data_IF_423385933525
#
_entry.id   IF_423385933525
#
_cell.length_a   1.000
_cell.length_b   1.000
_cell.length_c   1.000
_cell.angle_alpha   90.00
_cell.angle_beta   90.00
_cell.angle_gamma   90.00
#
_symmetry.space_group_name_H-M   'P 1'
#
loop_
_entity.id
_entity.type
_entity.pdbx_description
1 polymer ?
#
# COMPACT_ATOMS: atom_id res chain seq x y z
N UNK A 1 -1.69 -61.15 -27.13
CA UNK A 1 -0.19 -61.06 -27.55
C UNK A 1 -0.36 -59.60 -27.76
N UNK A 2 0.11 -58.63 -27.15
CA UNK A 2 1.89 -58.24 -25.93
C UNK A 2 1.66 -56.89 -25.52
N UNK A 3 1.34 -56.61 -24.45
CA UNK A 3 2.75 -56.45 -22.82
C UNK A 3 3.06 -55.00 -23.14
N UNK A 4 3.28 -54.07 -22.79
CA UNK A 4 4.44 -52.88 -22.17
C UNK A 4 4.28 -52.61 -20.62
N UNK A 5 4.17 -53.37 -20.01
CA UNK A 5 5.34 -52.98 -18.62
C UNK A 5 6.61 -52.87 -19.32
N UNK A 6 7.65 -52.11 -18.80
CA UNK A 6 8.92 -52.24 -18.31
C UNK A 6 9.09 -50.81 -17.79
N UNK A 7 9.27 -50.00 -16.45
CA UNK A 7 10.13 -50.58 -15.71
C UNK A 7 11.88 -49.16 -15.16
N UNK A 8 11.35 -47.81 -14.96
CA UNK A 8 13.17 -47.75 -14.56
C UNK A 8 12.84 -47.27 -13.39
N UNK A 9 13.80 -47.11 -12.15
CA UNK A 9 14.66 -46.32 -10.92
C UNK A 9 15.03 -45.32 -11.13
N UNK A 10 15.28 -44.70 -10.34
CA UNK A 10 16.26 -43.71 -9.49
C UNK A 10 16.56 -42.39 -10.38
N UNK A 11 17.02 -41.27 -9.80
CA UNK A 11 18.22 -40.07 -9.34
C UNK A 11 17.02 -39.11 -8.61
N UNK A 12 17.67 -39.32 -6.93
CA UNK A 12 18.33 -38.69 -6.04
C UNK A 12 18.33 -37.42 -6.32
N UNK A 13 18.06 -36.25 -5.60
CA UNK A 13 18.62 -35.20 -4.75
C UNK A 13 18.52 -35.28 -3.32
N UNK A 14 19.89 -35.26 -2.90
CA UNK A 14 19.69 -34.97 -1.78
C UNK A 14 19.69 -33.96 -1.21
N UNK A 15 19.56 -33.12 -0.01
CA UNK A 15 19.58 -32.24 0.98
C UNK A 15 19.91 -32.68 2.49
N UNK A 16 21.06 -32.52 2.16
CA UNK A 16 21.88 -32.91 3.78
C UNK A 16 21.95 -32.29 4.88
N UNK A 17 21.47 -32.44 5.83
CA UNK A 17 21.95 -32.23 7.69
C UNK A 17 21.76 -30.93 7.76
N UNK A 18 21.04 -30.62 8.64
CA UNK A 18 21.57 -30.11 10.31
C UNK A 18 21.01 -30.78 11.45
N UNK A 19 21.93 -31.69 11.51
CA UNK A 19 21.71 -32.37 13.20
C UNK A 19 22.37 -31.72 14.22
N UNK A 20 21.26 -30.59 14.67
CA UNK A 20 21.56 -29.91 16.16
C UNK A 20 21.34 -30.70 17.54
N UNK A 21 22.62 -31.65 17.66
CA UNK A 21 22.66 -31.69 18.87
C UNK A 21 22.76 -30.72 20.23
N UNK A 22 21.78 -30.80 21.05
CA UNK A 22 21.31 -30.05 22.10
C UNK A 22 20.78 -31.03 23.13
N UNK A 23 21.66 -32.04 24.01
CA UNK A 23 21.57 -31.85 25.32
C UNK A 23 20.46 -31.75 25.62
N UNK A 24 21.01 -32.75 26.91
CA UNK A 24 19.63 -34.08 27.43
C UNK A 24 18.59 -33.33 28.07
N UNK A 25 17.84 -34.00 28.70
CA UNK A 25 17.08 -33.59 29.16
C UNK A 25 15.45 -34.66 28.71
N UNK A 26 15.25 -35.09 29.85
CA UNK A 26 13.97 -36.89 29.08
C UNK A 26 12.53 -35.88 29.11
N UNK A 27 11.99 -36.30 27.68
CA UNK A 27 10.60 -36.47 27.49
C UNK A 27 10.42 -37.28 27.00
N UNK A 28 9.69 -38.37 26.90
CA UNK A 28 9.51 -39.48 26.35
C UNK A 28 8.73 -38.91 24.85
N UNK A 29 9.23 -40.29 23.96
CA UNK A 29 8.56 -40.43 23.16
C UNK A 29 7.33 -40.09 22.77
N UNK A 30 6.26 -39.16 23.03
CA UNK A 30 4.85 -38.76 22.77
C UNK A 30 4.66 -38.48 21.49
N UNK A 31 3.56 -39.80 21.24
CA UNK A 31 3.31 -39.65 19.83
C UNK A 31 2.12 -38.69 19.47
N UNK A 32 1.79 -37.74 18.79
CA UNK A 32 0.76 -37.00 18.74
C UNK A 32 -0.46 -37.54 18.43
N UNK A 33 -1.52 -37.22 19.44
CA UNK A 33 -3.04 -38.18 19.34
C UNK A 33 -3.80 -37.20 18.53
N UNK A 34 -3.71 -35.80 18.87
CA UNK A 34 -4.78 -34.72 18.19
C UNK A 34 -3.85 -33.72 18.29
N UNK A 35 -5.15 -32.53 17.22
CA UNK A 35 -4.42 -31.34 17.10
C UNK A 35 -5.56 -30.15 17.15
N UNK A 36 -5.24 -29.19 17.30
CA UNK A 36 -6.41 -28.35 17.23
C UNK A 36 -6.08 -27.03 16.75
N UNK A 37 -6.74 -26.66 15.95
CA UNK A 37 -6.47 -25.17 15.39
C UNK A 37 -7.48 -24.21 15.81
N UNK A 38 -6.61 -23.17 16.21
CA UNK A 38 -7.30 -22.14 16.65
C UNK A 38 -7.46 -20.65 15.54
N UNK A 39 -7.40 -19.54 15.60
CA UNK A 39 -7.39 -18.17 14.96
C UNK A 39 -8.21 -16.93 15.61
N UNK A 40 -7.00 -16.26 16.00
CA UNK A 40 -7.25 -14.52 16.89
C UNK A 40 -8.91 -14.35 15.89
N UNK A 41 -9.17 -14.27 14.53
CA UNK A 41 -9.95 -13.68 13.69
C UNK A 41 -10.16 -14.72 12.58
N UNK A 42 -11.30 -15.08 12.25
CA UNK A 42 -11.60 -14.90 10.86
C UNK A 42 -11.95 -14.47 9.90
N UNK A 43 -11.48 -13.07 9.92
CA UNK A 43 -11.62 -12.13 8.76
C UNK A 43 -10.27 -11.18 8.93
N UNK A 44 -9.83 -10.73 7.36
CA UNK A 44 -8.76 -9.52 7.78
C UNK A 44 -8.42 -8.99 5.97
N UNK A 45 -8.88 -7.91 6.02
CA UNK A 45 -8.43 -7.40 4.94
C UNK A 45 -7.43 -7.98 4.41
N UNK A 46 -6.91 -7.89 3.13
CA UNK A 46 -6.19 -8.36 1.66
C UNK A 46 -5.12 -6.92 1.19
N UNK A 47 -4.74 -6.21 2.24
CA UNK A 47 -3.78 -5.14 2.38
C UNK A 47 -1.96 -5.28 2.52
N UNK A 48 -2.03 -6.38 2.38
CA UNK A 48 -0.46 -7.08 3.00
C UNK A 48 -0.15 -6.37 4.43
N UNK A 49 -0.98 -6.02 4.91
CA UNK A 49 -0.73 -5.97 6.40
C UNK A 49 -1.33 -6.33 7.40
N UNK A 50 -2.46 -6.18 7.11
CA UNK A 50 -3.65 -7.14 8.22
C UNK A 50 -3.34 -8.34 8.19
N UNK A 51 -3.05 -9.01 9.33
CA UNK A 51 -2.82 -10.44 9.70
C UNK A 51 -3.78 -11.04 10.49
N UNK A 52 -3.88 -12.21 10.40
CA UNK A 52 -4.65 -13.50 10.94
C UNK A 52 -3.59 -14.53 11.48
N UNK A 53 -3.76 -14.37 13.02
CA UNK A 53 -2.84 -15.25 13.89
C UNK A 53 -3.31 -16.73 14.18
N UNK A 54 -3.22 -17.97 13.33
CA UNK A 54 -3.27 -19.03 13.92
C UNK A 54 -2.45 -19.85 15.00
N UNK A 55 -2.78 -20.38 15.59
CA UNK A 55 -2.38 -21.05 16.96
C UNK A 55 -3.15 -22.80 16.65
N UNK A 56 -2.08 -23.53 16.60
CA UNK A 56 -2.13 -24.70 16.89
C UNK A 56 -1.78 -25.67 17.82
N UNK A 57 -1.99 -26.86 18.60
CA UNK A 57 -2.08 -27.36 19.78
C UNK A 57 -2.17 -29.02 19.59
N UNK A 58 -0.61 -29.28 19.35
CA UNK A 58 -0.57 -30.83 19.64
C UNK A 58 -0.42 -31.59 21.14
N UNK A 59 -1.41 -32.71 21.40
CA UNK A 59 -1.26 -33.07 22.77
C UNK A 59 -1.35 -34.79 22.24
N UNK A 60 -0.93 -34.95 22.72
CA UNK A 60 -0.98 -36.95 23.21
C UNK A 60 -2.24 -37.78 23.53
N UNK A 61 -1.85 -38.95 23.46
CA UNK A 61 -2.98 -39.88 23.85
C UNK A 61 -3.38 -39.44 25.55
N UNK A 62 -2.82 -38.91 26.13
CA UNK A 62 -3.44 -38.51 27.41
C UNK A 62 -3.44 -36.71 27.44
N UNK A 63 -3.15 -36.52 26.90
CA UNK A 63 -3.98 -35.24 26.88
C UNK A 63 -2.86 -34.24 27.03
N UNK A 64 -1.66 -34.16 26.96
CA UNK A 64 -0.23 -33.89 27.67
C UNK A 64 0.18 -33.27 26.10
N UNK A 65 0.76 -32.19 26.65
CA UNK A 65 1.30 -31.48 25.27
C UNK A 65 2.45 -32.01 24.28
N UNK A 66 2.77 -31.76 23.19
CA UNK A 66 4.01 -32.36 22.54
C UNK A 66 4.86 -31.75 22.15
N UNK A 67 6.15 -31.80 22.82
CA UNK A 67 7.09 -30.41 21.74
C UNK A 67 7.71 -30.83 20.54
N UNK A 68 8.19 -30.16 20.03
CA UNK A 68 9.24 -30.68 18.48
C UNK A 68 8.57 -31.12 17.21
N UNK A 69 7.36 -31.29 17.31
CA UNK A 69 6.57 -31.81 16.14
C UNK A 69 5.99 -31.40 15.44
N UNK A 70 6.99 -31.82 14.01
CA UNK A 70 6.34 -30.86 12.64
C UNK A 70 4.95 -30.78 12.72
N UNK A 71 4.34 -29.51 12.43
CA UNK A 71 2.96 -29.31 12.25
C UNK A 71 2.82 -28.35 10.81
N UNK A 72 2.36 -29.30 10.00
CA UNK A 72 1.80 -28.11 8.70
C UNK A 72 0.21 -27.48 8.37
N UNK A 73 0.63 -26.43 8.06
CA UNK A 73 -0.81 -25.79 7.49
C UNK A 73 -1.55 -25.94 6.19
N UNK A 74 -2.38 -26.78 5.47
CA UNK A 74 -2.58 -26.72 4.38
C UNK A 74 -3.79 -25.77 4.15
N UNK A 75 -3.32 -24.88 3.02
CA UNK A 75 -4.55 -23.91 2.56
C UNK A 75 -5.17 -24.23 1.93
N UNK A 76 -6.47 -23.88 1.28
CA UNK A 76 -7.13 -24.63 -0.19
C UNK A 76 -6.83 -23.86 -1.20
N UNK A 77 -5.71 -22.94 -1.20
CA UNK A 77 -5.38 -22.38 -1.92
C UNK A 77 -3.76 -22.78 -2.80
N UNK A 78 -3.53 -23.88 -2.09
CA UNK A 78 -2.18 -25.11 -2.47
C UNK A 78 -0.99 -24.05 -1.57
N UNK A 79 -1.23 -23.24 -0.81
CA UNK A 79 -0.27 -22.76 0.04
C UNK A 79 -0.32 -23.42 1.15
N UNK A 80 1.19 -24.21 1.82
CA UNK A 80 1.82 -24.92 3.36
C UNK A 80 2.40 -23.82 4.13
N UNK A 81 2.21 -23.91 4.99
CA UNK A 81 3.11 -23.33 6.34
C UNK A 81 3.55 -24.05 7.40
N UNK A 82 4.66 -24.69 7.19
CA UNK A 82 5.69 -25.75 8.28
C UNK A 82 5.78 -25.21 8.76
N UNK A 83 5.72 -25.96 10.33
CA UNK A 83 6.01 -25.46 11.94
C UNK A 83 6.53 -26.13 12.42
N UNK A 84 7.22 -26.51 13.56
CA UNK A 84 7.39 -27.41 14.92
C UNK A 84 6.87 -26.90 16.04
N UNK A 85 6.28 -27.36 16.82
CA UNK A 85 5.54 -26.85 18.21
C UNK A 85 6.69 -26.74 19.22
N UNK A 86 6.36 -25.57 20.01
CA UNK A 86 7.58 -25.48 21.25
C UNK A 86 6.77 -26.13 22.34
N UNK A 87 7.72 -26.43 23.93
CA UNK A 87 7.67 -26.79 24.73
C UNK A 87 6.33 -26.82 25.43
N UNK A 88 5.19 -26.20 24.95
CA UNK A 88 4.46 -26.24 25.16
C UNK A 88 3.03 -26.91 24.54
N UNK A 89 3.71 -27.49 23.23
CA UNK A 89 2.82 -28.21 22.47
C UNK A 89 2.15 -26.93 21.51
N UNK A 90 2.29 -26.19 21.43
CA UNK A 90 1.85 -25.16 19.97
C UNK A 90 2.75 -24.50 19.15
N UNK A 91 2.37 -23.91 18.67
CA UNK A 91 3.48 -23.27 16.75
C UNK A 91 2.06 -22.16 16.64
N UNK A 92 2.63 -21.22 16.47
CA UNK A 92 2.17 -19.98 16.04
C UNK A 92 2.36 -19.71 14.25
N UNK A 93 1.58 -19.36 13.35
CA UNK A 93 1.30 -19.32 12.21
C UNK A 93 0.87 -17.87 11.77
N UNK A 94 1.71 -16.68 10.88
CA UNK A 94 1.01 -15.44 10.52
C UNK A 94 0.51 -15.72 9.50
N UNK A 95 -0.69 -15.58 9.04
CA UNK A 95 -1.66 -15.24 7.32
C UNK A 95 -1.95 -14.36 7.28
N UNK A 96 -1.26 -13.63 6.25
CA UNK A 96 -1.45 -12.58 5.17
C UNK A 96 -1.53 -12.66 3.83
N UNK A 97 -2.79 -12.18 2.97
CA UNK A 97 -2.57 -11.75 1.87
C UNK A 97 -1.99 -10.41 1.30
N UNK A 98 -1.77 -10.40 0.01
CA UNK A 98 -1.07 -9.86 -0.99
C UNK A 98 -2.61 -8.43 -1.03
N UNK A 99 -2.13 -7.06 -1.77
CA UNK A 99 -2.98 -6.39 -1.97
C UNK A 99 -4.31 -7.19 -3.16
N UNK A 100 -5.56 -7.60 -2.81
CA UNK A 100 -6.30 -8.00 -3.57
C UNK A 100 -6.65 -7.02 -4.34
N UNK A 101 -6.62 -7.06 -5.66
CA UNK A 101 -7.50 -5.63 -6.45
C UNK A 101 -8.87 -6.32 -7.08
N UNK A 102 -9.26 -7.28 -6.28
CA UNK A 102 -10.76 -8.10 -7.01
C UNK A 102 -11.74 -7.79 -6.08
N UNK A 103 -13.00 -6.96 -6.47
CA UNK A 103 -13.75 -6.81 -5.51
C UNK A 103 -14.80 -7.93 -4.65
N UNK A 104 -14.12 -9.39 -5.07
CA UNK A 104 -14.65 -10.62 -4.53
C UNK A 104 -13.76 -11.09 -3.38
N UNK A 105 -14.77 -10.95 -2.08
CA UNK A 105 -13.10 -11.64 -1.18
C UNK A 105 -13.09 -13.08 -1.67
N UNK A 106 -11.86 -13.34 -1.14
CA UNK A 106 -11.52 -14.70 -1.11
C UNK A 106 -11.52 -15.56 0.22
N UNK A 107 -12.09 -16.46 -0.12
CA UNK A 107 -12.33 -17.45 1.31
C UNK A 107 -11.72 -18.78 0.99
N UNK A 108 -10.69 -18.26 1.97
CA UNK A 108 -9.76 -20.09 2.25
C UNK A 108 -10.13 -20.99 3.12
N UNK A 109 -9.73 -21.57 3.18
CA UNK A 109 -9.90 -23.01 4.32
C UNK A 109 -8.83 -23.41 4.98
N UNK A 110 -8.61 -23.30 5.73
CA UNK A 110 -7.26 -23.89 6.67
C UNK A 110 -7.42 -24.88 7.41
N UNK A 111 -6.43 -26.01 7.48
CA UNK A 111 -6.34 -27.30 8.29
C UNK A 111 -5.24 -27.78 8.98
N UNK A 112 -4.47 -27.91 10.01
CA UNK A 112 -3.44 -28.09 10.05
C UNK A 112 -3.06 -29.79 10.10
N UNK A 113 -1.90 -30.31 9.91
CA UNK A 113 -1.59 -31.69 9.60
C UNK A 113 -0.53 -32.15 10.53
N UNK A 114 -0.20 -33.06 11.46
CA UNK A 114 0.72 -33.65 12.24
C UNK A 114 0.62 -34.87 12.40
N UNK A 115 1.81 -35.44 11.76
CA UNK A 115 1.92 -36.81 11.64
C UNK A 115 1.11 -38.22 11.04
N UNK A 116 0.05 -37.33 9.88
CA UNK A 116 -0.93 -38.11 9.58
C UNK A 116 -2.33 -37.58 9.99
N UNK A 117 -2.00 -37.09 11.12
CA UNK A 117 -3.46 -36.73 12.00
C UNK A 117 -4.01 -34.90 11.80
N UNK A 118 -4.85 -34.94 11.08
CA UNK A 118 -5.75 -33.58 10.82
C UNK A 118 -6.66 -32.91 11.52
N UNK A 119 -6.44 -31.61 12.05
CA UNK A 119 -7.30 -30.90 12.57
C UNK A 119 -8.64 -30.39 12.44
N UNK A 120 -9.43 -29.62 13.40
CA UNK A 120 -10.49 -29.02 12.81
C UNK A 120 -10.48 -28.09 11.43
N UNK A 121 -11.23 -27.63 10.31
CA UNK A 121 -11.06 -26.92 9.60
C UNK A 121 -11.52 -25.41 9.86
N UNK A 122 -11.03 -24.28 9.42
CA UNK A 122 -11.09 -23.09 9.70
C UNK A 122 -11.59 -22.26 7.90
N UNK A 123 -12.54 -21.63 8.39
CA UNK A 123 -12.88 -21.10 7.21
C UNK A 123 -12.58 -19.31 7.81
N UNK A 124 -11.39 -18.82 6.64
CA UNK A 124 -10.86 -17.55 6.42
C UNK A 124 -11.21 -17.05 5.60
N UNK A 125 -11.77 -15.72 5.54
CA UNK A 125 -12.61 -14.60 4.79
C UNK A 125 -11.32 -13.69 4.67
N UNK A 126 -10.48 -13.09 3.56
CA UNK A 126 -9.53 -12.10 2.88
C UNK A 126 -10.63 -11.34 2.25
N UNK A 127 -11.04 -10.27 3.02
CA UNK A 127 -11.38 -8.75 2.39
C UNK A 127 -11.07 -8.70 1.39
N UNK A 128 -11.22 -8.01 0.39
CA UNK A 128 -10.54 -6.97 -0.40
C UNK A 128 -10.51 -5.87 0.39
N UNK A 129 -9.45 -5.07 0.61
CA UNK A 129 -9.34 -3.70 0.50
C UNK A 129 -10.51 -2.98 -0.12
N UNK A 130 -11.06 -1.59 0.26
CA UNK A 130 -11.92 -1.24 -0.17
C UNK A 130 -11.96 -0.77 -1.69
N UNK A 131 -12.18 -1.20 -2.58
CA UNK A 131 -11.74 -1.29 -4.03
C UNK A 131 -12.66 -0.09 -4.19
N UNK A 132 -11.77 0.94 -5.10
CA UNK A 132 -12.64 2.01 -5.51
C UNK A 132 -12.86 3.29 -4.56
N UNK A 133 -12.17 3.21 -3.41
CA UNK A 133 -11.77 4.44 -2.70
C UNK A 133 -12.15 5.30 -3.47
N UNK A 134 -13.13 6.61 -3.86
CA UNK A 134 -12.91 7.73 -3.96
C UNK A 134 -11.77 8.65 -3.77
N UNK A 135 -11.15 8.54 -4.13
CA UNK A 135 -9.29 9.01 -3.65
C UNK A 135 -9.44 10.98 -4.25
N UNK A 136 -8.51 11.53 -3.40
CA UNK A 136 -8.24 13.02 -3.37
C UNK A 136 -6.40 13.23 -4.12
N UNK A 137 -5.86 14.30 -4.88
CA UNK A 137 -4.84 13.92 -4.88
C UNK A 137 -4.61 15.32 -4.71
N UNK A 138 -3.66 16.39 -4.02
CA UNK A 138 -3.05 17.50 -4.62
C UNK A 138 -1.87 17.76 -5.23
N UNK A 139 -1.88 18.49 -5.92
CA UNK A 139 -1.08 18.48 -6.66
C UNK A 139 -0.27 20.15 -7.16
N UNK A 140 1.12 20.71 -6.40
CA UNK A 140 1.44 21.97 -7.00
C UNK A 140 1.54 22.10 -8.34
N UNK A 141 1.17 23.06 -8.89
CA UNK A 141 1.82 23.65 -10.18
C UNK A 141 2.42 24.89 -10.53
N UNK A 142 3.25 25.20 -9.65
CA UNK A 142 4.34 26.00 -9.40
C UNK A 142 3.50 27.22 -8.53
N UNK A 143 3.95 28.25 -8.55
CA UNK A 143 4.20 29.92 -7.61
C UNK A 143 2.77 29.75 -6.30
N UNK A 144 3.20 28.78 -5.36
CA UNK A 144 1.40 29.09 -5.17
C UNK A 144 0.33 28.08 -5.07
N UNK A 145 0.40 27.82 -6.76
CA UNK A 145 -1.08 27.57 -7.14
C UNK A 145 -1.10 25.66 -6.76
N UNK A 146 -1.87 24.63 -6.75
CA UNK A 146 -2.29 23.61 -6.07
C UNK A 146 -3.52 23.85 -6.75
N UNK A 147 -3.40 21.83 -7.30
CA UNK A 147 -5.07 21.56 -7.92
C UNK A 147 -5.17 20.60 -7.40
N UNK A 148 -6.66 20.39 -6.72
CA UNK A 148 -7.44 19.22 -5.83
C UNK A 148 -7.90 18.09 -7.37
N UNK A 149 -7.70 17.02 -7.54
CA UNK A 149 -7.98 16.29 -8.40
C UNK A 149 -8.66 14.77 -7.54
N UNK A 150 -10.03 14.81 -8.17
CA UNK A 150 -11.09 13.75 -7.85
C UNK A 150 -10.14 12.79 -8.77
N UNK A 151 -10.25 11.43 -8.19
CA UNK A 151 -10.20 10.02 -9.07
C UNK A 151 -11.10 9.04 -8.56
N UNK A 152 -11.40 8.73 -9.83
CA UNK A 152 -12.34 7.33 -9.62
C UNK A 152 -13.97 7.43 -8.87
N UNK A 153 -14.09 8.90 -9.09
CA UNK A 153 -15.21 9.16 -8.10
C UNK A 153 -16.44 7.94 -8.19
N UNK A 154 -17.46 8.05 -7.65
CA UNK A 154 -18.12 6.92 -7.57
C UNK A 154 -19.34 7.25 -7.31
N UNK A 155 -20.46 8.13 -7.42
CA UNK A 155 -21.52 8.60 -6.85
C UNK A 155 -21.51 9.38 -5.51
N UNK A 156 -20.54 10.19 -5.70
CA UNK A 156 -20.09 11.07 -4.76
C UNK A 156 -21.49 12.38 -4.57
N UNK A 157 -21.92 12.46 -3.21
CA UNK A 157 -22.93 13.59 -3.48
C UNK A 157 -22.35 14.77 -2.67
N UNK A 158 -21.81 14.88 -1.56
CA UNK A 158 -20.82 15.99 -0.87
C UNK A 158 -19.32 15.90 -1.08
N UNK A 159 -18.36 16.63 -0.44
CA UNK A 159 -17.51 16.66 -0.66
C UNK A 159 -16.60 17.56 0.37
N UNK A 160 -15.89 17.38 1.52
CA UNK A 160 -15.45 18.60 2.21
C UNK A 160 -13.80 18.24 2.43
N UNK A 161 -13.19 19.06 2.67
CA UNK A 161 -12.02 19.34 2.10
C UNK A 161 -11.40 20.11 2.64
N UNK A 162 -10.57 19.89 3.86
CA UNK A 162 -9.78 20.99 5.08
C UNK A 162 -8.42 20.66 4.98
N UNK A 163 -7.63 21.59 4.25
CA UNK A 163 -6.52 21.56 3.76
C UNK A 163 -5.62 22.77 4.94
N UNK A 164 -4.79 22.34 5.63
CA UNK A 164 -3.61 22.44 7.11
C UNK A 164 -2.34 23.23 5.72
N UNK A 165 -2.16 24.67 5.76
CA UNK A 165 -0.68 25.18 4.82
C UNK A 165 0.30 25.67 6.01
N UNK A 166 1.11 26.05 5.53
CA UNK A 166 1.94 26.71 6.17
C UNK A 166 1.87 28.55 5.80
N UNK A 167 1.25 28.62 7.27
CA UNK A 167 1.17 30.39 6.78
C UNK A 167 2.38 31.57 7.32
N UNK A 168 3.46 30.80 7.22
CA UNK A 168 4.99 31.74 7.04
C UNK A 168 5.22 31.67 5.33
N UNK A 169 4.88 30.74 5.01
CA UNK A 169 5.28 31.10 3.28
C UNK A 169 4.27 31.17 2.15
N UNK A 170 3.21 30.85 2.68
CA UNK A 170 1.50 30.75 2.01
C UNK A 170 0.79 31.63 2.72
N UNK A 171 0.02 32.84 1.85
CA UNK A 171 -1.15 33.80 1.95
C UNK A 171 -1.79 33.74 1.35
N UNK A 172 -3.04 34.80 1.61
CA UNK A 172 -3.93 35.33 0.96
C UNK A 172 -4.77 34.02 0.10
N UNK A 173 -5.20 32.21 0.12
CA UNK A 173 -5.68 31.71 0.22
C UNK A 173 -6.96 32.39 -0.87
N UNK A 174 -6.82 31.54 -2.30
CA UNK A 174 -8.13 31.92 -3.41
C UNK A 174 -8.66 30.78 -3.66
N UNK A 175 -9.66 30.09 -4.20
CA UNK A 175 -10.28 28.97 -4.35
C UNK A 175 -10.90 28.96 -5.41
N UNK A 176 -10.81 28.16 -6.62
CA UNK A 176 -11.67 27.99 -7.73
C UNK A 176 -12.15 26.91 -7.93
N UNK A 177 -12.86 27.16 -8.46
CA UNK A 177 -13.90 25.58 -8.89
C UNK A 177 -13.67 24.85 -10.08
N UNK A 178 -13.09 23.56 -9.75
CA UNK A 178 -12.65 22.67 -10.56
C UNK A 178 -13.62 22.16 -11.71
N UNK A 179 -13.69 21.43 -13.14
CA UNK A 179 -14.45 21.07 -13.98
C UNK A 179 -15.17 19.46 -13.19
N UNK A 180 -14.59 18.94 -12.37
CA UNK A 180 -15.65 17.55 -12.03
C UNK A 180 -16.59 18.01 -11.24
N UNK A 181 -16.53 19.25 -10.08
CA UNK A 181 -17.21 19.84 -9.58
C UNK A 181 -17.96 20.87 -10.16
N UNK A 182 -18.62 21.17 -11.43
CA UNK A 182 -18.63 22.08 -12.10
C UNK A 182 -20.55 22.07 -11.56
N UNK A 183 -21.51 21.53 -11.93
CA UNK A 183 -22.90 21.09 -11.24
C UNK A 183 -22.65 21.26 -9.78
N UNK A 184 -21.94 21.48 -8.66
CA UNK A 184 -21.82 21.29 -7.45
C UNK A 184 -22.22 22.65 -6.90
N UNK A 185 -22.62 23.09 -5.67
CA UNK A 185 -22.49 24.06 -5.26
C UNK A 185 -21.81 24.04 -4.15
N UNK A 186 -20.64 25.10 -4.46
CA UNK A 186 -19.19 24.86 -3.76
C UNK A 186 -19.25 25.96 -2.68
N UNK A 187 -18.40 25.81 -1.74
CA UNK A 187 -18.37 27.33 -0.79
C UNK A 187 -16.87 27.02 -0.34
N UNK A 188 -16.05 27.95 0.20
CA UNK A 188 -14.53 27.42 0.55
C UNK A 188 -14.81 28.88 1.71
N UNK A 189 -14.03 28.40 2.81
CA UNK A 189 -13.45 29.42 4.02
C UNK A 189 -12.03 29.12 4.27
N UNK A 190 -11.18 30.81 3.36
CA UNK A 190 -10.07 30.80 2.85
C UNK A 190 -9.47 31.93 4.34
N UNK A 191 -10.64 32.40 5.23
CA UNK A 191 -10.37 33.52 5.96
C UNK A 191 -9.03 33.19 7.47
N UNK A 192 -9.73 31.88 7.49
CA UNK A 192 -8.46 31.50 8.54
C UNK A 192 -7.55 31.39 8.08
N UNK A 193 -6.04 32.21 8.61
CA UNK A 193 -4.80 32.02 8.31
C UNK A 193 -4.10 30.10 8.93
N UNK A 194 -3.62 29.61 7.88
CA UNK A 194 -2.77 28.14 7.57
C UNK A 194 -4.12 27.20 7.64
N UNK A 195 -4.73 27.93 7.17
CA UNK A 195 -6.51 26.43 6.99
C UNK A 195 -7.34 27.04 5.60
N UNK A 196 -7.48 26.00 4.82
CA UNK A 196 -8.68 26.19 3.66
C UNK A 196 -9.08 25.40 3.93
N UNK A 197 -11.00 25.58 4.08
CA UNK A 197 -12.17 24.67 3.90
C UNK A 197 -12.57 24.54 2.62
N UNK A 198 -13.00 23.73 2.09
CA UNK A 198 -13.77 23.59 1.11
C UNK A 198 -15.15 22.50 1.38
N UNK A 199 -16.21 23.25 1.21
CA UNK A 199 -17.48 21.85 0.96
C UNK A 199 -18.05 22.38 -0.20
N UNK A 200 -18.81 21.18 -1.02
CA UNK A 200 -18.99 21.20 -2.48
C UNK A 200 -20.39 20.44 -2.19
N UNK A 201 -21.74 20.26 -2.18
CA UNK A 201 -22.69 19.34 -2.36
C UNK A 201 -23.00 19.18 -3.78
N UNK A 202 -23.87 18.07 -4.55
CA UNK A 202 -24.10 18.11 -5.99
C UNK A 202 -25.61 17.62 -6.05
N UNK A 203 -26.61 17.50 -6.42
CA UNK A 203 -28.03 16.83 -6.61
C UNK A 203 -27.60 15.56 -7.41
N UNK A 204 -26.97 15.82 -8.60
CA UNK A 204 -25.93 15.08 -9.36
C UNK A 204 -25.00 14.08 -9.06
N UNK A 205 -24.76 12.89 -9.01
CA UNK A 205 -24.14 12.28 -8.67
C UNK A 205 -22.65 12.42 -9.36
N UNK A 206 -21.53 12.52 -8.81
CA UNK A 206 -20.53 12.92 -9.38
C UNK A 206 -19.16 11.61 -9.54
N UNK A 207 -19.43 11.27 -10.86
CA UNK A 207 -18.94 10.10 -11.09
C UNK A 207 -17.54 10.46 -12.00
N UNK A 208 -16.50 9.75 -11.72
CA UNK A 208 -14.72 10.16 -13.02
C UNK A 208 -14.57 11.03 -12.31
N UNK A 209 -13.14 11.60 -12.99
CA UNK A 209 -11.72 11.81 -12.51
C UNK A 209 -12.03 12.87 -13.34
N UNK A 210 -11.18 13.97 -12.23
CA UNK A 210 -10.98 15.52 -12.60
C UNK A 210 -10.73 15.84 -11.31
N UNK A 211 -10.46 17.50 -11.70
CA UNK A 211 -9.73 18.93 -11.02
C UNK A 211 -11.60 19.19 -10.14
N UNK A 212 -11.10 18.56 -8.68
CA UNK A 212 -12.16 19.72 -8.09
C UNK A 212 -12.01 20.86 -7.57
N UNK A 213 -10.62 21.41 -7.41
CA UNK A 213 -10.50 22.97 -7.32
C UNK A 213 -9.19 23.50 -7.51
N UNK A 214 -8.94 24.37 -7.55
CA UNK A 214 -7.75 25.12 -8.12
C UNK A 214 -7.62 26.01 -6.72
N UNK A 215 -6.67 25.87 -5.50
CA UNK A 215 -6.17 26.95 -4.42
C UNK A 215 -4.88 27.73 -5.18
N UNK A 216 -5.26 28.91 -4.82
CA UNK A 216 -3.93 30.17 -5.10
C UNK A 216 -3.67 30.80 -3.73
N UNK A 217 -2.51 30.94 -3.90
CA UNK A 217 -1.46 31.86 -2.29
C UNK A 217 -0.55 32.21 -2.94
N UNK A 218 -0.60 33.36 -2.03
CA UNK A 218 0.45 34.82 -2.34
C UNK A 218 1.50 34.40 -1.45
N UNK A 219 2.66 34.03 -2.16
CA UNK A 219 4.08 33.47 -1.45
C UNK A 219 4.28 34.73 -1.02
N UNK A 220 4.75 34.27 0.49
CA UNK A 220 5.46 35.28 1.32
C UNK A 220 6.81 35.07 1.92
N UNK A 221 7.26 33.85 1.27
CA UNK A 221 8.63 33.58 1.50
C UNK A 221 9.66 33.06 0.38
N UNK A 222 10.57 32.55 0.43
CA UNK A 222 11.82 32.38 -0.21
C UNK A 222 11.94 30.99 -1.14
N UNK A 223 11.10 30.07 0.26
CA UNK A 223 10.86 28.85 0.56
C UNK A 223 9.82 28.24 -0.02
N UNK A 224 9.64 27.09 -0.99
CA UNK A 224 8.42 26.91 -1.78
C UNK A 224 7.55 26.41 -0.83
N UNK A 225 6.20 27.21 -0.95
CA UNK A 225 5.13 27.33 -0.24
C UNK A 225 4.74 25.70 0.30
N UNK A 226 4.49 25.43 1.28
CA UNK A 226 4.06 24.25 1.70
C UNK A 226 2.59 24.17 1.74
N UNK A 227 2.30 22.12 1.82
CA UNK A 227 0.57 22.36 2.13
C UNK A 227 1.46 21.29 3.39
N UNK A 228 1.03 21.23 4.35
CA UNK A 228 0.74 20.37 5.98
C UNK A 228 0.41 19.17 6.39
N UNK A 229 -1.25 19.17 5.62
CA UNK A 229 -1.92 18.00 5.42
C UNK A 229 -3.01 18.39 4.92
N UNK A 230 -3.90 17.48 4.11
CA UNK A 230 -5.08 17.65 3.65
C UNK A 230 -6.22 15.98 3.93
N UNK A 231 -7.54 16.58 4.33
CA UNK A 231 -8.64 15.62 5.04
C UNK A 231 -9.26 15.56 4.12
N UNK A 232 -9.97 15.15 3.59
CA UNK A 232 -11.07 14.65 2.58
C UNK A 232 -12.22 13.65 3.02
N UNK A 233 -13.43 14.40 3.44
CA UNK A 233 -14.50 13.46 3.69
C UNK A 233 -15.75 13.39 2.62
N UNK A 234 -15.84 12.25 2.00
CA UNK A 234 -16.86 12.21 1.04
C UNK A 234 -18.10 11.49 1.16
N UNK A 235 -19.86 12.22 0.60
CA UNK A 235 -20.78 11.74 0.93
C UNK A 235 -21.13 11.20 -0.17
N UNK A 236 -21.82 9.70 -0.28
CA UNK A 236 -22.51 9.31 -0.65
C UNK A 236 -23.88 9.75 -1.07
N UNK A 237 -24.34 9.53 -2.13
CA UNK A 237 -25.65 9.67 -2.48
C UNK A 237 -26.93 9.22 -1.23
N UNK A 238 -26.65 8.30 -0.53
CA UNK A 238 -27.42 7.66 0.09
C UNK A 238 -27.08 8.29 1.78
N UNK A 239 -25.80 9.29 1.73
CA UNK A 239 -25.77 9.94 2.89
C UNK A 239 -24.60 9.57 4.09
N UNK A 240 -24.40 8.26 3.17
CA UNK A 240 -23.27 7.71 4.21
C UNK A 240 -21.72 8.71 3.70
N UNK A 241 -20.79 9.17 4.85
CA UNK A 241 -20.23 10.13 4.56
C UNK A 241 -18.82 8.92 4.96
N UNK A 242 -17.51 8.79 4.34
CA UNK A 242 -16.24 7.97 4.40
C UNK A 242 -15.12 9.24 4.27
N UNK A 243 -13.98 8.71 5.15
CA UNK A 243 -12.96 9.38 4.44
C UNK A 243 -12.35 8.98 3.32
N UNK A 244 -11.89 9.89 2.17
CA UNK A 244 -11.15 9.42 1.03
C UNK A 244 -9.30 9.14 1.29
N UNK A 245 -9.05 8.35 0.19
CA UNK A 245 -7.50 8.44 0.01
C UNK A 245 -7.03 9.88 -0.23
N UNK A 246 -6.35 10.07 0.82
CA UNK A 246 -5.56 11.41 -0.20
C UNK A 246 -3.84 11.48 -0.08
N UNK A 247 -3.48 11.26 -1.28
CA UNK A 247 -1.70 11.65 -1.69
C UNK A 247 -1.78 12.86 -1.82
N UNK A 248 -0.35 13.78 -0.87
CA UNK A 248 0.36 14.61 -1.03
C UNK A 248 1.21 14.73 -1.32
N UNK A 249 2.10 14.64 -2.56
CA UNK A 249 3.15 14.83 -3.21
C UNK A 249 4.02 15.56 -2.30
N UNK A 250 4.96 14.49 -1.44
CA UNK A 250 6.30 15.39 -1.02
C UNK A 250 6.74 16.51 -1.87
N UNK A 251 6.52 17.70 -1.60
CA UNK A 251 7.65 18.68 -1.96
C UNK A 251 9.05 18.43 -2.01
N UNK A 252 9.53 17.39 -2.96
CA UNK A 252 10.75 17.30 -3.08
C UNK A 252 11.27 16.06 -4.09
N UNK A 253 11.07 16.70 -5.57
CA UNK A 253 11.91 16.44 -6.41
C UNK A 253 12.12 17.85 -7.32
N UNK A 254 13.31 18.82 -6.88
CA UNK A 254 13.86 18.84 -7.81
C UNK A 254 14.24 18.31 -9.62
N UNK A 255 13.49 18.40 -10.20
CA UNK A 255 14.00 18.11 -11.27
C UNK A 255 14.75 19.08 -11.86
N UNK A 256 16.11 19.33 -11.77
CA UNK A 256 17.14 19.65 -12.48
C UNK A 256 17.18 18.87 -13.76
N UNK A 257 17.04 19.53 -14.19
CA UNK A 257 17.48 19.31 -15.86
C UNK A 257 18.58 18.56 -16.06
N UNK A 258 18.87 17.70 -16.66
CA UNK A 258 20.47 17.55 -16.41
C UNK A 258 21.43 18.41 -17.61
N UNK A 259 22.40 19.19 -16.62
CA UNK A 259 23.03 20.47 -17.67
C UNK A 259 23.43 19.82 -18.71
N UNK A 260 23.00 20.01 -19.99
CA UNK A 260 24.23 19.86 -21.25
C UNK A 260 25.44 20.25 -20.43
N UNK A 261 26.20 19.45 -20.34
CA UNK A 261 27.94 19.27 -19.74
C UNK A 261 28.43 19.08 -21.32
N UNK A 262 28.65 20.45 -21.96
CA UNK A 262 29.17 19.73 -23.24
C UNK A 262 30.60 19.37 -23.50
N UNK A 263 30.55 18.35 -23.86
CA UNK A 263 32.07 17.30 -24.46
C UNK A 263 33.02 17.94 -24.85
N UNK A 264 34.15 18.56 -23.81
CA UNK A 264 35.29 18.87 -24.59
C UNK A 264 35.77 18.34 -25.93
N UNK A 265 36.15 18.80 -26.52
CA UNK A 265 37.14 18.75 -27.86
C UNK A 265 37.55 19.79 -28.51
N UNK A 266 38.95 20.33 -29.61
CA UNK A 266 39.80 21.06 -28.52
C UNK A 266 40.10 22.33 -29.47
N UNK A 267 40.34 22.95 -28.40
CA UNK A 267 41.46 24.60 -28.59
C UNK A 267 41.96 24.44 -30.11
N UNK A 268 41.88 25.61 -31.27
CA UNK A 268 42.77 25.75 -31.74
C UNK A 268 42.35 27.05 -31.99
N UNK A 269 43.46 27.99 -31.20
CA UNK A 269 44.30 29.10 -31.22
C UNK A 269 44.28 29.90 -32.77
N UNK A 270 43.88 30.95 -33.22
CA UNK A 270 44.05 31.73 -33.73
C UNK A 270 43.66 33.34 -33.24
N UNK A 271 45.05 34.11 -32.96
CA UNK A 271 45.11 35.44 -32.84
C UNK A 271 45.13 36.26 -34.04
N UNK A 272 44.25 37.32 -33.40
CA UNK A 272 44.58 38.52 -33.92
C UNK A 272 44.28 40.17 -33.53
N UNK A 273 45.30 40.76 -33.41
CA UNK A 273 45.45 41.77 -32.50
C UNK A 273 45.08 42.68 -32.60
N UNK A 274 44.15 43.96 -31.73
CA UNK A 274 43.59 45.44 -32.56
C UNK A 274 44.47 46.34 -33.02
N UNK A 275 44.48 47.16 -34.30
CA UNK A 275 45.51 47.66 -34.97
C UNK A 275 44.40 48.81 -35.53
N UNK A 276 44.35 50.37 -35.09
CA UNK A 276 43.83 51.39 -35.48
C UNK A 276 43.74 51.62 -36.91
N UNK A 277 42.58 52.64 -37.51
CA UNK A 277 42.18 53.02 -39.11
C UNK A 277 42.97 54.22 -39.40
N UNK A 278 43.10 54.25 -40.27
CA UNK A 278 42.85 55.61 -41.39
C UNK A 278 42.62 55.10 -42.82
N UNK A 279 42.13 56.57 -43.67
CA UNK A 279 42.00 55.68 -45.05
C UNK A 279 40.74 56.56 -45.79
N UNK A 280 39.82 56.88 -46.03
CA UNK A 280 39.13 57.85 -46.97
C UNK A 280 39.54 57.86 -48.72
N UNK A 281 38.32 57.74 -49.22
CA UNK A 281 38.21 58.03 -50.59
C UNK A 281 37.28 58.42 -51.75
N UNK A 282 37.22 59.15 -52.53
CA UNK A 282 37.46 60.11 -53.44
C UNK A 282 37.19 61.90 -52.98
#
# INVERSE_FOLDING_TARGET
MTSYRILRHITCLIALLLIAGCGGGGAGSASPASIVLTADKTSAVANGTDSINLAAEVRDGTGAPVAGVPVTINLSDGSHLPGSTDGEGRVAFILSRPLLTVATGDTVTVAAECAGIVSNRLEVSFLPPPAGANKVTISPEGDGVFTLQGIDFKDVAGIKVTISYDSATLANPRVEKGGLIAGAMMVSNTTAPGRVVIAAVSTKPLSGSGPIATIYFDRTGTEAGRILSVTVELTDIRLNSAPADVAIPDSATSSTAPAQTGGSQPVSTTSSSPGTPVGTNP
#
